data_IF_568905528388
#
_entry.id   IF_568905528388
#
_cell.length_a   1.000
_cell.length_b   1.000
_cell.length_c   1.000
_cell.angle_alpha   90.00
_cell.angle_beta   90.00
_cell.angle_gamma   90.00
#
_symmetry.space_group_name_H-M   'P 1'
#
loop_
_entity.id
_entity.type
_entity.pdbx_description
1 polymer ?
#
# COMPACT_ATOMS: atom_id res chain seq x y z
N UNK A 1 -14.79 -3.96 4.76
CA UNK A 1 -13.56 -3.92 5.12
C UNK A 1 -12.96 -5.50 5.19
N UNK A 2 -12.28 -5.86 4.14
CA UNK A 2 -11.82 -7.21 4.16
C UNK A 2 -10.84 -7.47 4.71
N UNK A 3 -10.44 -8.47 5.51
CA UNK A 3 -9.20 -9.08 6.05
C UNK A 3 -8.88 -10.24 5.55
N UNK A 4 -7.84 -10.50 4.77
CA UNK A 4 -7.52 -11.76 4.72
C UNK A 4 -6.18 -12.45 5.48
N UNK A 5 -6.33 -13.70 5.82
CA UNK A 5 -5.09 -14.90 6.11
C UNK A 5 -4.71 -15.92 5.61
N UNK A 6 -3.66 -16.01 5.60
CA UNK A 6 -2.72 -16.75 5.12
C UNK A 6 -2.04 -18.14 6.36
N UNK A 7 -1.52 -18.99 5.86
CA UNK A 7 -0.70 -19.62 7.01
C UNK A 7 0.25 -18.58 7.92
N UNK A 8 1.18 -17.86 6.94
CA UNK A 8 1.67 -16.84 7.38
C UNK A 8 1.69 -15.49 8.23
N UNK A 9 0.82 -15.38 7.21
CA UNK A 9 -0.28 -13.72 6.56
C UNK A 9 -0.89 -13.09 7.04
N UNK A 10 -1.39 -12.21 8.03
CA UNK A 10 -2.34 -11.45 8.12
C UNK A 10 -2.47 -10.08 6.95
N UNK A 11 -3.01 -9.90 6.35
CA UNK A 11 -3.60 -8.52 5.34
C UNK A 11 -4.50 -7.74 5.78
N UNK A 12 -4.54 -6.66 6.53
CA UNK A 12 -5.29 -5.62 6.93
C UNK A 12 -5.63 -4.49 5.83
N UNK A 13 -7.17 -3.85 5.73
CA UNK A 13 -6.86 -2.61 4.68
C UNK A 13 -6.02 -1.27 5.60
N UNK A 14 -5.05 -1.02 4.56
CA UNK A 14 -4.14 -0.05 5.45
C UNK A 14 -4.65 0.98 5.94
N UNK A 15 -3.92 1.44 7.35
CA UNK A 15 -4.41 2.09 8.34
C UNK A 15 -3.85 3.28 8.89
N UNK A 16 -4.45 4.44 9.43
CA UNK A 16 -3.43 5.56 9.78
C UNK A 16 -2.27 4.90 10.38
N UNK A 17 -2.80 4.05 11.62
CA UNK A 17 -1.25 3.26 12.46
C UNK A 17 -0.18 3.13 11.74
N UNK A 18 -0.27 2.48 10.31
CA UNK A 18 0.77 2.12 9.67
C UNK A 18 1.60 2.74 9.13
N UNK A 19 1.77 4.03 9.45
CA UNK A 19 2.34 5.14 9.05
C UNK A 19 3.91 4.64 9.16
N UNK A 20 4.23 4.31 10.18
CA UNK A 20 5.65 4.52 10.80
C UNK A 20 6.62 3.05 10.12
N UNK A 21 5.81 2.14 10.01
CA UNK A 21 6.01 1.33 9.00
C UNK A 21 5.85 1.51 7.55
N UNK A 22 5.14 2.03 7.00
CA UNK A 22 4.81 2.59 5.42
C UNK A 22 6.25 3.21 5.15
N UNK A 23 6.54 4.98 6.63
CA UNK A 23 7.51 5.22 5.97
C UNK A 23 8.92 4.96 6.39
N UNK A 24 9.14 3.91 7.16
CA UNK A 24 10.17 3.40 7.20
C UNK A 24 10.46 2.30 5.67
N UNK A 25 9.94 2.03 5.35
CA UNK A 25 9.85 0.82 4.19
C UNK A 25 9.54 1.97 2.69
N UNK A 26 8.95 2.86 2.82
CA UNK A 26 8.88 3.99 1.85
C UNK A 26 10.62 5.21 1.69
N UNK A 27 11.05 5.03 2.99
CA UNK A 27 12.08 5.99 2.96
C UNK A 27 13.30 5.00 2.43
N UNK A 28 13.60 3.83 2.13
CA UNK A 28 14.63 2.88 2.05
C UNK A 28 14.93 2.89 0.08
N UNK A 29 15.61 3.25 -0.13
CA UNK A 29 16.25 3.66 -1.53
C UNK A 29 16.38 2.38 -1.66
N UNK A 30 16.49 1.21 -1.40
CA UNK A 30 16.86 -0.18 -1.84
C UNK A 30 15.32 -0.76 -2.44
N UNK A 31 14.40 -0.33 -1.62
CA UNK A 31 13.34 -1.05 -1.59
C UNK A 31 12.37 -0.10 -3.62
N UNK A 32 12.90 1.47 -2.93
CA UNK A 32 12.29 2.65 -3.34
C UNK A 32 12.64 2.60 -5.20
N UNK A 33 13.91 2.06 -5.62
CA UNK A 33 14.99 1.95 -6.49
C UNK A 33 14.49 1.84 -8.01
N UNK A 34 13.38 1.07 -7.77
CA UNK A 34 12.47 0.37 -8.91
C UNK A 34 11.19 0.72 -9.21
N UNK A 35 10.95 1.47 -8.57
CA UNK A 35 9.56 2.12 -8.12
C UNK A 35 9.31 3.57 -8.13
N UNK A 36 10.37 4.12 -7.70
CA UNK A 36 10.46 6.04 -7.93
C UNK A 36 11.97 6.72 -8.17
N UNK A 37 12.91 5.43 -7.82
CA UNK A 37 14.14 5.92 -8.10
C UNK A 37 15.03 6.51 -6.61
N UNK A 38 14.17 6.81 -5.96
CA UNK A 38 14.40 7.61 -4.74
C UNK A 38 13.71 7.49 -3.60
N UNK A 39 13.89 6.98 -2.23
CA UNK A 39 13.45 7.13 -1.14
C UNK A 39 12.45 8.39 -0.71
N UNK A 40 10.98 8.44 -0.54
CA UNK A 40 9.84 9.11 -0.18
C UNK A 40 10.30 9.86 1.00
N UNK A 41 9.78 11.50 1.01
CA UNK A 41 9.61 11.77 2.62
C UNK A 41 7.98 11.29 3.38
N UNK A 42 8.63 11.94 4.44
CA UNK A 42 7.40 11.55 5.18
C UNK A 42 5.97 12.11 4.86
N UNK A 43 6.09 13.04 4.43
CA UNK A 43 5.36 14.28 3.66
C UNK A 43 4.40 13.12 2.60
N UNK A 44 4.94 12.44 1.79
CA UNK A 44 4.62 11.95 0.56
C UNK A 44 4.58 10.37 0.85
N UNK A 45 4.86 9.88 1.97
CA UNK A 45 4.16 8.97 2.27
C UNK A 45 3.08 8.88 3.45
N UNK A 46 2.33 9.87 3.87
CA UNK A 46 0.99 10.36 4.20
C UNK A 46 0.03 10.59 3.78
N UNK A 47 0.51 11.77 2.35
CA UNK A 47 -0.32 11.91 0.88
C UNK A 47 -1.02 10.12 0.55
N UNK A 48 0.19 9.27 0.49
CA UNK A 48 0.23 8.07 0.22
C UNK A 48 -0.80 7.41 0.33
N UNK A 49 -0.65 7.23 2.20
CA UNK A 49 -1.86 6.42 3.00
C UNK A 49 -2.85 7.05 3.07
N UNK A 50 -3.60 8.36 2.79
CA UNK A 50 -4.13 8.96 2.56
C UNK A 50 -5.19 8.64 1.73
N UNK A 51 -4.51 8.80 0.42
CA UNK A 51 -5.12 7.90 -0.87
C UNK A 51 -5.60 6.69 -0.66
N UNK A 52 -4.38 5.51 -0.23
CA UNK A 52 -4.85 4.49 0.19
C UNK A 52 -6.16 4.09 0.95
N UNK A 53 -6.28 4.63 2.09
CA UNK A 53 -7.66 4.89 3.17
C UNK A 53 -8.77 5.07 2.68
N UNK A 54 -8.39 6.15 1.58
CA UNK A 54 -9.64 7.10 1.07
C UNK A 54 -10.00 5.98 -0.29
N UNK A 55 -8.98 5.10 -0.74
CA UNK A 55 -9.69 4.37 -1.95
C UNK A 55 -10.51 2.92 -1.23
N UNK A 56 -10.05 2.46 0.10
CA UNK A 56 -10.93 1.78 0.60
C UNK A 56 -11.97 2.12 0.75
N UNK A 57 -12.55 3.09 1.16
CA UNK A 57 -13.68 4.24 1.58
C UNK A 57 -14.72 4.28 0.16
N UNK A 58 -14.25 4.04 -0.49
CA UNK A 58 -14.98 4.94 -1.89
C UNK A 58 -15.01 3.88 -3.00
N UNK A 59 -13.97 2.54 -2.97
CA UNK A 59 -13.77 1.53 -4.07
C UNK A 59 -14.57 0.21 -3.17
N UNK A 60 -14.08 -0.15 -1.51
CA UNK A 60 -14.49 -1.03 -0.91
C UNK A 60 -13.10 -2.20 -1.14
N UNK A 61 -12.40 -1.98 -1.98
CA UNK A 61 -11.18 -2.50 -1.73
C UNK A 61 -9.98 -1.74 -2.24
N UNK A 62 -8.81 -2.10 -1.84
CA UNK A 62 -7.55 -1.16 -2.00
C UNK A 62 -6.21 -1.95 -1.51
N UNK A 63 -5.11 -1.30 -1.08
CA UNK A 63 -3.96 -1.50 -0.22
C UNK A 63 -4.16 -2.06 1.37
N UNK A 64 -3.56 -3.68 1.17
CA UNK A 64 -3.57 -4.19 2.56
C UNK A 64 -1.79 -3.93 2.90
N UNK A 65 -1.79 -3.78 4.50
CA UNK A 65 -0.45 -3.91 4.81
C UNK A 65 -0.72 -5.58 5.00
N UNK A 66 0.74 -5.77 4.73
CA UNK A 66 0.67 -7.42 5.44
C UNK A 66 1.85 -7.13 6.54
N UNK A 67 1.39 -7.99 7.41
CA UNK A 67 2.29 -8.36 8.52
C UNK A 67 2.18 -10.16 9.14
N UNK A 68 3.30 -10.56 9.24
CA UNK A 68 3.45 -12.08 9.83
C UNK A 68 2.45 -12.41 10.70
N UNK A 69 1.95 -13.46 10.51
CA UNK A 69 0.80 -14.23 11.56
C UNK A 69 1.38 -13.91 13.10
N UNK A 70 2.88 -14.39 13.16
CA UNK A 70 3.17 -15.09 14.41
C UNK A 70 3.72 -14.00 15.20
N UNK A 71 4.49 -12.72 14.62
CA UNK A 71 4.82 -11.88 15.27
C UNK A 71 4.54 -10.51 15.27
N UNK A 72 3.46 -10.41 14.59
CA UNK A 72 2.84 -8.64 13.59
C UNK A 72 3.92 -7.77 13.05
N UNK A 73 5.27 -8.76 13.01
CA UNK A 73 6.09 -7.81 12.01
C UNK A 73 5.53 -7.60 10.73
N UNK A 74 5.69 -6.26 9.98
CA UNK A 74 5.47 -5.65 8.96
C UNK A 74 6.56 -6.50 7.73
N UNK A 75 5.64 -6.61 7.07
CA UNK A 75 6.58 -7.20 5.72
C UNK A 75 6.03 -6.86 4.34
N UNK A 76 5.42 -5.60 4.54
CA UNK A 76 4.80 -4.85 3.13
C UNK A 76 3.56 -4.82 2.84
N UNK A 77 3.27 -4.47 1.72
CA UNK A 77 1.57 -3.58 1.04
C UNK A 77 1.40 -4.68 -0.15
N UNK A 78 0.25 -5.25 -0.34
CA UNK A 78 -0.11 -5.15 -1.66
C UNK A 78 -1.65 -4.77 -2.00
N UNK A 79 -1.95 -4.46 -3.47
CA UNK A 79 -3.24 -3.85 -3.59
C UNK A 79 -3.95 -4.51 -5.08
N UNK A 80 -5.20 -3.98 -5.33
CA UNK A 80 -5.90 -4.05 -6.16
C UNK A 80 -6.34 -2.43 -6.14
N UNK A 81 -6.14 -2.17 -7.34
CA UNK A 81 -6.11 -0.67 -7.21
C UNK A 81 -6.86 0.20 -8.45
N UNK A 82 -7.20 1.65 -8.18
CA UNK A 82 -8.12 2.41 -9.62
C UNK A 82 -7.32 3.52 -9.19
N UNK A 83 -6.41 4.06 -9.84
CA UNK A 83 -5.80 5.19 -9.78
C UNK A 83 -5.91 6.18 -10.79
N UNK A 84 -6.96 5.79 -11.46
CA UNK A 84 -7.60 6.30 -12.91
C UNK A 84 -6.04 7.26 -13.68
N UNK A 85 -5.03 6.25 -13.64
CA UNK A 85 -4.21 7.05 -14.30
C UNK A 85 -4.21 7.45 -15.21
N UNK A 86 -3.99 8.83 -15.97
CA UNK A 86 -3.52 9.55 -16.87
C UNK A 86 -2.27 8.93 -18.16
N UNK A 87 -2.81 8.35 -19.41
CA UNK A 87 -2.14 6.97 -20.14
C UNK A 87 -3.21 7.05 -21.50
N UNK A 88 -2.34 6.84 -22.26
CA UNK A 88 -2.61 6.55 -23.89
C UNK A 88 -2.20 5.25 -24.15
N UNK A 89 -2.80 4.42 -24.26
CA UNK A 89 -4.68 4.46 -24.72
C UNK A 89 -5.01 4.40 -23.21
N UNK A 90 -6.15 4.88 -22.87
CA UNK A 90 -6.71 4.48 -21.34
C UNK A 90 -6.69 3.50 -20.94
N UNK A 91 -6.05 3.44 -19.45
CA UNK A 91 -6.11 1.91 -18.47
C UNK A 91 -7.42 1.41 -17.92
N UNK A 92 -8.46 0.63 -18.41
CA UNK A 92 -9.73 0.45 -17.91
C UNK A 92 -9.69 -1.54 -17.07
N UNK A 93 -9.13 -1.13 -16.50
CA UNK A 93 -8.54 -2.27 -15.87
C UNK A 93 -7.81 -2.39 -14.47
N UNK A 94 -8.26 -2.74 -13.21
CA UNK A 94 -7.57 -2.70 -11.73
C UNK A 94 -6.35 -2.86 -12.07
N UNK A 95 -5.33 -1.99 -11.28
CA UNK A 95 -3.90 -2.13 -11.42
C UNK A 95 -4.09 -3.26 -10.07
N UNK A 96 -2.52 -3.49 -10.08
CA UNK A 96 -1.96 -4.53 -8.86
C UNK A 96 -0.91 -3.83 -8.59
N UNK A 97 -0.95 -3.30 -7.17
CA UNK A 97 0.51 -3.08 -6.30
C UNK A 97 0.73 -3.25 -5.41
#
# INVERSE_FOLDING_TARGET
MTVLSTERLTLTPVAVGDMDDLTALWADADFTRHIMGRGLSEEEVWFRLLRDVGHWQVKGYGNWSIRETATGAYVGSVGVLDYRREMTPPFDAPELG
#
